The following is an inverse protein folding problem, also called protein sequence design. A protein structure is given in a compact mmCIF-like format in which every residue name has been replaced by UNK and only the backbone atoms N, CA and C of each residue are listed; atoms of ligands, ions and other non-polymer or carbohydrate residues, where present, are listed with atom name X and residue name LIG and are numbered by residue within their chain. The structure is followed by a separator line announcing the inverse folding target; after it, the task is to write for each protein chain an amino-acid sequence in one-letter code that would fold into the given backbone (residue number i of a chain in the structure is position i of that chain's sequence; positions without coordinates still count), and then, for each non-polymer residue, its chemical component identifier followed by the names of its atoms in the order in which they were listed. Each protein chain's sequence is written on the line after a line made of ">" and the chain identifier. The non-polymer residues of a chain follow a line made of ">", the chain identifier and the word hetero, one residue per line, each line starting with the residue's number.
data_IF_024650088690
#
_entry.id   IF_024650088690
#
_cell.length_a   1.000
_cell.length_b   1.000
_cell.length_c   1.000
_cell.angle_alpha   90.00
_cell.angle_beta   90.00
_cell.angle_gamma   90.00
#
_symmetry.space_group_name_H-M   'P 1'
#
loop_
_entity.id
_entity.type
_entity.pdbx_description
1 polymer ?
#
# COMPACT_ATOMS: atom_id res chain seq x y z
N UNK A 1 1.89 3.31 11.43
CA UNK A 1 3.65 3.64 11.92
C UNK A 1 3.30 4.64 12.95
N UNK A 2 3.75 4.68 14.14
CA UNK A 2 3.95 5.71 14.84
C UNK A 2 2.68 6.84 15.37
N UNK A 3 1.81 5.78 15.37
CA UNK A 3 0.40 6.58 16.03
C UNK A 3 -0.44 5.09 16.56
N UNK A 4 -0.68 5.66 18.24
CA UNK A 4 -1.93 4.78 18.25
C UNK A 4 -3.19 4.19 17.25
N UNK A 5 -3.46 3.28 18.34
CA UNK A 5 -5.00 2.32 17.95
C UNK A 5 -6.12 3.42 17.69
N UNK A 6 -5.97 4.64 18.10
CA UNK A 6 -7.40 5.54 18.43
C UNK A 6 -7.02 6.81 17.40
N UNK A 7 -5.86 7.16 16.98
CA UNK A 7 -4.98 8.34 16.31
C UNK A 7 -5.27 7.06 14.78
N UNK A 8 -5.00 5.78 14.91
CA UNK A 8 -5.00 4.96 13.69
C UNK A 8 -6.63 4.52 13.03
N UNK A 9 -7.57 4.75 13.90
CA UNK A 9 -8.88 4.42 13.50
C UNK A 9 -9.58 6.00 13.30
N UNK A 10 -9.46 6.86 13.99
CA UNK A 10 -9.55 7.80 13.64
C UNK A 10 -9.16 8.74 12.43
N UNK A 11 -7.65 8.26 11.99
CA UNK A 11 -7.33 8.89 10.24
C UNK A 11 -8.23 7.66 9.36
N UNK A 12 -8.61 6.87 9.76
CA UNK A 12 -9.29 5.56 8.90
C UNK A 12 -10.70 6.30 8.56
N UNK A 13 -11.22 7.04 9.58
CA UNK A 13 -12.66 7.52 9.62
C UNK A 13 -12.63 8.86 9.03
N UNK A 14 -11.41 9.37 9.21
CA UNK A 14 -11.10 11.14 8.67
C UNK A 14 -11.34 10.61 7.40
N UNK A 15 -10.34 9.90 6.54
CA UNK A 15 -10.57 9.69 5.40
C UNK A 15 -11.36 9.03 4.70
N UNK A 16 -12.49 8.20 5.48
CA UNK A 16 -13.81 7.76 4.83
C UNK A 16 -14.61 9.18 4.70
N UNK A 17 -14.96 9.71 5.97
CA UNK A 17 -15.57 10.91 5.50
C UNK A 17 -15.47 11.94 4.79
N UNK A 18 -14.04 12.12 4.18
CA UNK A 18 -13.51 12.87 3.26
C UNK A 18 -13.78 12.43 2.05
N UNK A 19 -13.06 11.15 1.55
CA UNK A 19 -13.83 10.45 0.54
C UNK A 19 -15.32 10.77 -0.02
N UNK A 20 -16.63 10.58 1.39
CA UNK A 20 -17.70 10.78 0.75
C UNK A 20 -18.17 11.68 1.06
N UNK A 21 -17.74 12.99 1.19
CA UNK A 21 -17.77 14.51 1.52
C UNK A 21 -18.54 14.95 -0.10
N UNK A 22 -18.47 14.14 -1.17
CA UNK A 22 -19.16 15.03 -2.10
C UNK A 22 -19.97 13.98 -3.13
N UNK A 23 -20.27 12.50 -2.26
CA UNK A 23 -21.57 12.02 -2.48
C UNK A 23 -22.75 12.27 -2.47
N UNK A 24 -23.31 13.37 -2.03
CA UNK A 24 -24.40 14.24 -1.98
C UNK A 24 -25.05 14.42 -3.44
N UNK A 25 -24.31 14.77 -4.02
CA UNK A 25 -25.06 15.26 -5.45
C UNK A 25 -24.95 14.80 -7.04
N UNK A 26 -25.07 13.61 -6.35
CA UNK A 26 -25.38 12.71 -8.25
C UNK A 26 -26.36 11.26 -7.48
N UNK A 27 -27.09 11.04 -7.63
CA UNK A 27 -28.13 9.81 -6.95
C UNK A 27 -27.30 8.12 -7.21
N UNK A 28 -26.26 8.48 -8.32
CA UNK A 28 -26.15 6.88 -8.26
C UNK A 28 -24.68 6.79 -7.55
N UNK A 29 -23.90 7.60 -6.53
CA UNK A 29 -22.41 7.54 -6.30
C UNK A 29 -22.61 6.35 -4.97
N UNK A 30 -22.15 5.39 -4.78
CA UNK A 30 -21.99 4.20 -3.86
C UNK A 30 -20.64 4.76 -2.77
N UNK A 31 -21.34 4.94 -1.68
CA UNK A 31 -19.86 5.05 -0.44
C UNK A 31 -18.96 4.65 -0.41
N UNK A 32 -18.17 5.11 -0.40
CA UNK A 32 -16.51 4.39 -0.03
C UNK A 32 -16.41 4.11 1.03
N UNK A 33 -16.32 2.61 2.04
CA UNK A 33 -15.88 2.61 2.82
C UNK A 33 -14.63 2.03 3.00
N UNK A 34 -13.57 2.45 4.05
CA UNK A 34 -12.03 2.35 4.76
C UNK A 34 -11.92 1.17 5.50
N UNK A 35 -11.27 0.68 4.94
CA UNK A 35 -10.59 -0.87 5.78
C UNK A 35 -9.55 -0.66 6.71
N UNK A 36 -8.77 -0.18 7.80
CA UNK A 36 -7.88 -0.36 8.86
C UNK A 36 -6.87 -1.85 8.52
N UNK A 37 -5.96 -2.04 8.03
CA UNK A 37 -4.70 -2.68 8.92
C UNK A 37 -4.05 -1.88 9.51
N UNK A 38 -4.10 -2.69 10.81
CA UNK A 38 -3.04 -2.26 11.92
C UNK A 38 -1.84 -3.66 12.33
N UNK A 39 -0.93 -2.96 12.46
CA UNK A 39 0.42 -3.96 13.14
C UNK A 39 0.60 -3.48 14.55
N UNK A 40 1.62 -4.15 15.63
CA UNK A 40 1.67 -4.31 16.51
C UNK A 40 2.80 -2.82 16.32
N UNK A 41 2.82 -1.70 16.52
CA UNK A 41 3.66 -0.43 16.78
C UNK A 41 4.04 0.29 18.27
N UNK A 42 5.43 0.60 18.19
CA UNK A 42 5.78 1.21 19.70
C UNK A 42 5.24 2.87 19.87
N UNK A 43 4.99 3.12 18.76
CA UNK A 43 4.67 4.95 18.77
C UNK A 43 5.99 5.86 18.90
N UNK A 44 7.21 5.14 18.71
CA UNK A 44 7.85 6.04 19.23
C UNK A 44 9.24 6.32 17.82
N UNK A 45 9.46 7.63 16.89
CA UNK A 45 9.85 7.88 16.64
C UNK A 45 11.17 7.81 16.00
N UNK A 46 11.40 8.42 17.40
CA UNK A 46 12.74 9.29 17.97
C UNK A 46 14.04 8.43 18.47
N UNK A 47 13.41 7.04 18.79
CA UNK A 47 14.29 6.12 19.26
C UNK A 47 14.78 5.21 18.08
N UNK A 48 16.20 5.16 17.68
CA UNK A 48 16.89 3.96 16.34
C UNK A 48 16.02 2.71 17.14
N UNK A 49 16.44 2.05 18.53
CA UNK A 49 15.65 1.15 18.66
C UNK A 49 14.47 0.43 18.51
N UNK A 50 13.46 1.51 18.74
CA UNK A 50 12.13 1.23 18.57
C UNK A 50 11.34 1.43 17.17
N UNK A 51 12.29 2.08 16.61
CA UNK A 51 11.98 2.39 14.44
C UNK A 51 12.54 0.78 14.42
N UNK A 52 13.63 0.24 14.28
CA UNK A 52 13.75 -0.94 14.25
C UNK A 52 12.74 -2.20 14.88
N UNK A 53 12.83 -2.00 15.92
CA UNK A 53 11.10 -3.34 16.51
C UNK A 53 10.23 -3.24 15.39
N UNK A 54 9.77 -2.35 15.26
CA UNK A 54 8.81 -1.83 15.17
C UNK A 54 8.29 -2.13 12.92
N UNK A 55 9.98 -2.10 12.51
CA UNK A 55 9.61 -2.75 11.13
C UNK A 55 10.18 -4.18 11.22
N UNK A 56 10.80 -4.84 12.28
CA UNK A 56 10.87 -6.11 12.56
C UNK A 56 9.22 -6.80 12.87
N UNK A 57 8.02 -5.94 13.70
CA UNK A 57 6.62 -6.12 13.76
C UNK A 57 5.80 -6.23 12.57
N UNK A 58 6.44 -4.73 11.62
CA UNK A 58 6.03 -4.88 10.15
C UNK A 58 5.97 -5.90 9.39
N UNK A 59 7.29 -6.57 9.75
CA UNK A 59 8.19 -7.50 8.95
C UNK A 59 7.02 -8.71 8.99
N UNK A 60 6.97 -8.56 10.22
CA UNK A 60 6.44 -9.86 10.67
C UNK A 60 4.58 -10.16 10.74
N UNK A 61 4.18 -9.19 11.01
CA UNK A 61 2.57 -9.01 10.91
C UNK A 61 2.35 -9.30 9.05
N UNK A 62 3.19 -8.93 7.91
CA UNK A 62 3.06 -8.64 6.81
C UNK A 62 2.71 -10.34 5.85
N UNK A 63 2.99 -11.79 6.72
CA UNK A 63 1.95 -12.57 6.22
C UNK A 63 0.59 -12.46 6.40
N UNK A 64 0.15 -11.67 7.34
CA UNK A 64 -1.17 -11.88 7.18
C UNK A 64 -1.85 -11.13 6.36
N UNK A 65 -0.88 -9.97 5.95
CA UNK A 65 -1.30 -9.42 4.74
C UNK A 65 -1.68 -10.46 3.72
N UNK A 66 -0.90 -10.68 2.61
CA UNK A 66 -0.38 -11.86 2.24
C UNK A 66 -1.49 -12.93 2.39
N UNK A 67 -1.93 -13.26 3.19
CA UNK A 67 -3.40 -14.46 3.27
C UNK A 67 -4.68 -13.31 3.47
N UNK A 68 -4.30 -12.41 3.51
CA UNK A 68 -5.63 -11.21 3.30
C UNK A 68 -5.66 -11.33 1.97
N UNK A 69 -5.27 -11.12 1.62
CA UNK A 69 -4.45 -10.48 -0.53
C UNK A 69 -5.64 -12.12 -1.48
N UNK A 70 -5.44 -13.26 -0.36
CA UNK A 70 -5.25 -14.68 -0.94
C UNK A 70 -6.74 -14.67 -0.67
N UNK A 71 -7.21 -14.68 0.63
CA UNK A 71 -8.96 -14.40 1.09
C UNK A 71 -9.32 -13.33 0.47
N UNK A 72 -9.02 -12.20 -0.06
CA UNK A 72 -9.54 -11.27 -0.96
C UNK A 72 -9.80 -11.90 -2.69
N UNK A 73 -8.89 -12.55 -3.26
CA UNK A 73 -9.12 -13.08 -4.08
C UNK A 73 -10.08 -14.19 -4.65
N UNK A 74 -9.89 -14.82 -3.57
CA UNK A 74 -11.21 -16.43 -3.57
C UNK A 74 -12.55 -15.70 -3.35
N UNK A 75 -12.38 -14.56 -2.32
CA UNK A 75 -13.81 -13.79 -1.98
C UNK A 75 -13.99 -13.29 -3.77
N UNK A 76 -13.47 -12.67 -4.21
CA UNK A 76 -13.73 -11.78 -5.29
C UNK A 76 -14.04 -12.89 -6.33
N UNK A 77 -13.06 -14.11 -6.82
CA UNK A 77 -13.54 -14.95 -7.30
C UNK A 77 -14.93 -15.64 -7.45
N UNK A 78 -15.24 -15.69 -6.31
CA UNK A 78 -17.01 -16.28 -6.00
C UNK A 78 -18.48 -15.85 -6.44
N UNK A 79 -17.42 -14.38 -6.27
CA UNK A 79 -18.57 -12.86 -6.94
C UNK A 79 -19.06 -12.96 -8.50
N UNK A 80 -17.70 -13.36 -9.02
CA UNK A 80 -17.86 -13.50 -10.68
C UNK A 80 -18.59 -14.88 -10.68
N UNK A 81 -19.61 -14.43 -11.50
CA UNK A 81 -20.68 -15.50 -12.22
C UNK A 81 -19.93 -16.57 -13.09
N UNK A 82 -19.66 -17.89 -12.95
CA UNK A 82 -19.11 -18.48 -13.85
C UNK A 82 -20.22 -18.91 -14.83
N UNK A 83 -21.09 -18.56 -15.24
CA UNK A 83 -22.25 -18.27 -16.22
C UNK A 83 -22.48 -17.03 -16.21
N UNK A 84 -22.88 -16.26 -17.41
CA UNK A 84 -23.84 -14.99 -17.44
C UNK A 84 -25.25 -14.67 -16.96
N UNK A 85 -25.27 -15.46 -16.05
CA UNK A 85 -26.64 -14.92 -15.38
C UNK A 85 -27.41 -13.63 -15.04
N UNK A 86 -28.11 -13.25 -16.59
CA UNK A 86 -28.91 -12.00 -17.03
C UNK A 86 -29.37 -10.96 -15.46
N UNK A 87 -29.97 -11.95 -14.45
CA UNK A 87 -30.21 -11.22 -13.22
C UNK A 87 -29.36 -10.92 -11.94
N UNK A 88 -27.89 -11.02 -12.20
CA UNK A 88 -27.06 -11.30 -11.17
C UNK A 88 -26.37 -9.73 -11.72
N UNK A 89 -26.54 -8.64 -11.07
CA UNK A 89 -25.14 -7.75 -11.45
C UNK A 89 -24.00 -7.92 -11.46
N UNK A 90 -23.39 -7.36 -12.28
CA UNK A 90 -21.80 -7.40 -11.90
C UNK A 90 -21.46 -6.37 -10.39
N UNK A 91 -20.43 -6.93 -9.74
CA UNK A 91 -20.36 -5.95 -8.13
C UNK A 91 -19.51 -4.53 -9.45
N UNK A 92 -19.74 -3.65 -9.06
CA UNK A 92 -18.99 -2.60 -10.02
C UNK A 92 -18.24 -1.68 -8.98
N UNK A 93 -17.83 -2.57 -7.79
CA UNK A 93 -17.14 -1.67 -6.49
C UNK A 93 -15.46 -2.12 -6.95
N UNK A 94 -14.85 -0.77 -7.26
CA UNK A 94 -13.71 -0.76 -7.08
C UNK A 94 -12.82 -1.12 -5.48
N UNK A 95 -11.49 -1.77 -5.53
CA UNK A 95 -10.55 -1.82 -4.84
C UNK A 95 -9.60 -1.16 -4.51
N UNK A 96 -9.21 -0.45 -3.70
CA UNK A 96 -8.15 0.67 -3.68
C UNK A 96 -6.96 -0.12 -2.50
N UNK A 97 -5.91 0.49 -2.57
CA UNK A 97 -4.58 -0.59 -1.49
C UNK A 97 -4.08 1.43 -0.83
N UNK A 98 -4.25 1.70 -0.06
CA UNK A 98 -3.48 2.58 0.39
C UNK A 98 -2.52 2.44 1.39
N UNK A 99 -0.94 2.28 0.85
CA UNK A 99 0.03 2.22 2.23
C UNK A 99 0.89 3.69 2.43
N UNK A 100 0.96 3.90 4.06
CA UNK A 100 1.39 5.33 4.60
C UNK A 100 2.63 4.94 5.30
N UNK A 101 3.93 5.25 4.48
CA UNK A 101 5.41 5.19 5.40
C UNK A 101 5.91 3.84 5.68
N UNK A 102 5.30 3.23 6.65
CA UNK A 102 6.11 1.87 6.86
C UNK A 102 5.16 0.84 6.51
N UNK A 103 4.19 1.30 6.40
CA UNK A 103 2.99 0.10 5.71
C UNK A 103 3.64 0.23 4.27
N UNK A 104 4.09 0.83 3.36
CA UNK A 104 5.05 0.23 2.06
C UNK A 104 5.78 -1.00 2.55
N UNK A 105 6.73 -0.70 3.50
CA UNK A 105 7.65 -2.10 4.24
C UNK A 105 6.56 -3.38 4.47
N UNK A 106 5.62 -3.26 4.77
CA UNK A 106 4.58 -4.29 5.41
C UNK A 106 4.12 -4.79 3.75
N UNK A 107 3.62 -3.84 3.03
CA UNK A 107 3.45 -4.75 1.77
C UNK A 107 4.60 -4.66 0.61
N UNK A 108 5.37 -4.59 0.91
CA UNK A 108 7.16 -5.08 0.34
C UNK A 108 7.26 -6.74 0.94
N UNK A 109 7.18 -6.69 2.13
CA UNK A 109 7.44 -8.08 2.92
C UNK A 109 5.92 -9.11 2.30
N UNK A 110 4.65 -8.19 2.25
CA UNK A 110 3.63 -9.19 2.23
C UNK A 110 3.39 -9.48 0.24
N UNK A 111 4.17 -8.77 -0.48
CA UNK A 111 4.39 -9.03 -2.27
C UNK A 111 5.55 -10.59 -1.68
N UNK A 112 6.32 -10.83 -0.62
CA UNK A 112 7.51 -11.65 -0.85
C UNK A 112 6.83 -13.30 -0.55
N UNK A 113 5.83 -12.95 0.86
CA UNK A 113 5.16 -13.70 1.35
C UNK A 113 4.21 -14.73 0.58
N UNK A 114 3.39 -13.47 -0.57
CA UNK A 114 2.49 -14.21 -1.31
C UNK A 114 3.13 -14.70 -2.69
N UNK A 115 3.84 -14.49 -2.90
CA UNK A 115 4.99 -15.14 -4.09
C UNK A 115 4.92 -16.84 -3.21
N UNK A 116 5.75 -16.98 -2.40
CA UNK A 116 5.98 -18.17 -1.63
C UNK A 116 4.39 -18.97 -1.77
N UNK A 117 3.73 -17.91 -0.74
CA UNK A 117 2.01 -18.87 -0.91
C UNK A 117 1.21 -18.86 -2.17
N UNK A 118 1.51 -18.51 -3.13
CA UNK A 118 0.68 -18.99 -4.30
C UNK A 118 1.62 -19.58 -5.59
N UNK A 119 2.87 -20.45 -4.67
CA UNK A 119 3.00 -21.24 -5.55
C UNK A 119 4.49 -20.55 -6.55
N UNK A 120 4.62 -19.07 -6.79
CA UNK A 120 4.86 -19.05 -7.47
C UNK A 120 4.48 -18.55 -8.91
N UNK A 121 2.96 -18.77 -8.43
CA UNK A 121 2.03 -18.88 -9.68
C UNK A 121 1.68 -16.70 -9.69
N UNK A 122 0.97 -16.56 -11.18
CA UNK A 122 0.59 -15.43 -11.67
C UNK A 122 -0.42 -14.88 -10.54
N UNK A 123 -0.21 -14.12 -9.99
CA UNK A 123 -1.86 -13.58 -9.34
C UNK A 123 -2.59 -12.40 -10.08
N UNK A 124 -3.78 -12.68 -9.96
CA UNK A 124 -4.65 -11.81 -10.45
C UNK A 124 -4.64 -9.95 -9.93
N UNK A 125 -4.65 -9.30 -10.93
CA UNK A 125 -4.88 -8.00 -10.19
C UNK A 125 -6.05 -7.54 -9.47
N UNK A 126 -5.82 -7.24 -8.16
CA UNK A 126 -6.84 -7.01 -7.15
C UNK A 126 -7.62 -5.82 -7.47
N UNK A 127 -6.35 -4.56 -7.31
CA UNK A 127 -6.60 -3.08 -6.94
C UNK A 127 -6.74 -2.51 -8.22
N UNK A 128 -7.56 -1.10 -8.35
CA UNK A 128 -7.70 -0.47 -9.17
C UNK A 128 -6.51 0.25 -9.10
N UNK A 129 -5.87 0.86 -8.34
CA UNK A 129 -5.18 1.73 -7.91
C UNK A 129 -4.18 1.42 -6.45
N UNK A 130 -2.86 1.39 -6.59
CA UNK A 130 -2.48 1.16 -5.43
C UNK A 130 -1.73 2.57 -4.87
N UNK A 131 -2.19 3.33 -3.85
CA UNK A 131 -1.24 4.76 -3.48
C UNK A 131 -0.33 3.98 -2.66
N UNK A 132 0.91 4.83 -2.81
CA UNK A 132 2.35 4.68 -2.08
C UNK A 132 2.80 6.01 -1.64
N UNK A 133 2.13 6.52 -0.20
CA UNK A 133 2.09 7.54 0.10
C UNK A 133 3.74 7.21 0.58
N UNK A 134 4.65 8.33 1.16
CA UNK A 134 5.52 8.72 1.36
C UNK A 134 6.56 7.41 1.99
N UNK A 135 6.80 6.78 0.97
CA UNK A 135 7.04 4.97 1.25
C UNK A 135 8.43 5.08 1.58
N UNK A 136 8.61 3.94 3.42
CA UNK A 136 9.72 4.15 3.49
C UNK A 136 10.72 2.51 3.18
N UNK A 137 10.28 2.70 2.06
CA UNK A 137 11.39 1.33 1.48
C UNK A 137 12.69 1.92 0.52
N UNK A 138 13.10 1.28 -0.28
CA UNK A 138 14.40 1.76 -0.70
C UNK A 138 13.61 2.20 -2.09
N UNK A 139 14.60 3.32 -2.52
CA UNK A 139 14.02 3.89 -3.83
C UNK A 139 14.50 3.24 -5.42
N UNK A 140 15.29 1.71 -5.20
CA UNK A 140 15.55 0.98 -6.08
C UNK A 140 14.84 -0.59 -6.10
N UNK A 141 13.46 0.09 -5.17
CA UNK A 141 12.43 -1.31 -5.06
C UNK A 141 12.32 -2.11 -6.24
N UNK A 142 11.66 -1.22 -7.45
CA UNK A 142 11.17 -1.68 -8.53
C UNK A 142 12.04 -2.27 -9.61
N UNK A 143 13.15 -2.25 -8.88
CA UNK A 143 14.30 -2.64 -10.18
C UNK A 143 14.46 -4.43 -10.41
N UNK A 144 15.03 -4.49 -11.56
CA UNK A 144 15.13 -6.20 -11.34
C UNK A 144 15.78 -6.79 -10.31
N UNK A 145 15.12 -8.07 -10.12
CA UNK A 145 15.53 -8.61 -8.91
C UNK A 145 15.11 -8.24 -7.28
N UNK A 146 14.61 -6.73 -7.55
CA UNK A 146 13.71 -6.16 -6.30
C UNK A 146 12.41 -6.31 -6.32
N UNK A 147 11.97 -6.63 -4.62
CA UNK A 147 10.97 -7.32 -4.50
C UNK A 147 9.19 -6.62 -4.51
N UNK A 148 9.06 -5.31 -4.86
CA UNK A 148 8.29 -5.08 -5.71
C UNK A 148 8.53 -4.93 -7.03
N UNK A 149 9.15 -5.07 -7.95
CA UNK A 149 9.15 -5.17 -9.17
C UNK A 149 8.15 -5.84 -10.11
N UNK A 150 7.02 -6.69 -9.87
CA UNK A 150 5.85 -6.85 -10.00
C UNK A 150 4.88 -6.87 -9.16
N UNK A 151 5.08 -5.26 -8.52
CA UNK A 151 3.41 -4.68 -7.33
C UNK A 151 2.29 -4.46 -8.95
N UNK A 152 3.06 -3.98 -9.84
CA UNK A 152 2.02 -3.37 -10.51
C UNK A 152 0.93 -4.85 -11.49
N UNK A 153 1.53 -5.89 -11.47
CA UNK A 153 0.75 -7.13 -11.82
C UNK A 153 -0.52 -7.10 -10.91
N UNK A 154 -0.76 -6.52 -9.60
CA UNK A 154 -1.81 -6.80 -8.25
C UNK A 154 -2.89 -5.07 -8.66
N UNK A 155 -2.38 -4.52 -9.64
CA UNK A 155 -2.86 -2.76 -10.04
C UNK A 155 -3.42 -2.87 -11.15
N UNK A 156 -4.20 -2.10 -11.66
CA UNK A 156 -4.64 -1.52 -12.72
C UNK A 156 -3.25 -0.28 -12.47
N UNK A 157 -2.87 0.52 -12.00
CA UNK A 157 -2.19 1.53 -11.29
C UNK A 157 -1.73 1.88 -10.24
N UNK A 158 -0.20 1.77 -10.27
CA UNK A 158 0.42 2.38 -8.77
C UNK A 158 0.93 3.95 -9.18
N UNK A 159 0.35 4.80 -7.86
CA UNK A 159 1.08 5.91 -7.91
C UNK A 159 2.51 6.28 -6.78
N UNK A 160 3.55 6.51 -6.63
CA UNK A 160 4.36 6.96 -5.25
C UNK A 160 4.19 8.59 -5.02
N UNK A 161 3.94 8.55 -4.31
CA UNK A 161 3.83 9.91 -3.76
C UNK A 161 4.82 10.17 -2.67
N UNK A 162 5.74 11.17 -2.84
CA UNK A 162 7.01 11.20 -2.25
C UNK A 162 7.45 12.98 -1.94
N UNK A 163 8.10 13.10 -1.00
CA UNK A 163 8.36 14.78 -0.76
C UNK A 163 9.97 14.69 -0.05
N UNK A 164 10.66 15.65 -1.10
CA UNK A 164 12.22 15.82 -0.64
C UNK A 164 11.82 16.47 0.69
N UNK A 165 11.39 17.35 0.94
CA UNK A 165 11.39 17.92 2.48
C UNK A 165 10.64 17.10 3.79
N UNK A 166 10.70 15.44 3.95
CA UNK A 166 10.25 14.96 4.51
C UNK A 166 11.21 14.42 5.53
N UNK A 167 11.25 15.56 6.77
CA UNK A 167 12.28 15.22 7.75
C UNK A 167 12.57 13.65 8.12
N UNK A 168 10.94 13.13 8.78
CA UNK A 168 11.16 11.65 8.97
C UNK A 168 11.36 10.50 8.01
N UNK A 169 11.80 10.74 7.25
CA UNK A 169 12.33 10.22 5.95
C UNK A 169 13.87 10.22 5.93
N UNK A 170 14.25 11.46 5.90
CA UNK A 170 15.81 11.60 6.36
C UNK A 170 16.12 11.08 7.61
N UNK A 171 15.02 10.75 8.62
CA UNK A 171 15.69 9.84 9.75
C UNK A 171 16.16 8.60 9.96
N UNK A 172 14.71 7.81 8.64
CA UNK A 172 14.84 6.47 8.43
C UNK A 172 16.31 6.31 7.27
N UNK A 173 16.39 6.71 6.52
CA UNK A 173 17.87 7.20 5.92
C UNK A 173 18.77 6.93 6.98
N UNK A 174 19.19 7.90 7.39
CA UNK A 174 20.12 7.04 8.60
C UNK A 174 20.05 6.55 9.02
N UNK A 175 19.11 6.13 9.67
CA UNK A 175 18.93 4.37 10.33
C UNK A 175 19.32 3.49 9.85
N UNK A 176 19.05 3.06 8.34
CA UNK A 176 19.00 2.41 7.36
C UNK A 176 20.32 2.47 7.09
N UNK A 177 21.69 3.00 7.14
CA UNK A 177 22.65 2.88 6.41
C UNK A 177 23.22 3.40 5.21
N UNK A 178 22.58 4.92 5.27
CA UNK A 178 22.27 5.72 3.77
C UNK A 178 21.73 4.73 2.70
N UNK A 179 20.79 4.29 2.67
CA UNK A 179 19.97 3.78 1.76
C UNK A 179 19.24 4.84 1.00
N UNK A 180 18.94 5.43 -0.13
CA UNK A 180 18.17 6.79 0.00
C UNK A 180 16.53 6.12 -0.25
N UNK A 181 15.80 6.61 0.26
CA UNK A 181 13.98 6.37 0.75
C UNK A 181 13.35 6.85 -0.59
N UNK A 182 12.49 5.67 -0.92
CA UNK A 182 11.19 6.02 -2.12
C UNK A 182 10.70 7.17 -1.94
N UNK A 183 10.27 7.63 -0.35
CA UNK A 183 9.69 8.68 -0.08
C UNK A 183 10.04 10.02 -0.02
N UNK A 184 11.50 9.91 0.47
CA UNK A 184 12.16 11.18 0.32
C UNK A 184 12.25 11.57 -1.20
N UNK A 185 13.32 10.72 -2.01
CA UNK A 185 13.71 11.59 -3.23
C UNK A 185 13.30 10.42 -4.81
N UNK A 186 12.02 9.80 -4.03
CA UNK A 186 11.68 8.86 -5.49
C UNK A 186 12.16 7.90 -6.13
N UNK A 187 11.85 7.38 -7.26
CA UNK A 187 12.46 6.06 -7.68
C UNK A 187 13.78 6.73 -7.97
N UNK A 188 14.93 5.39 -7.71
CA UNK A 188 16.46 5.94 -8.51
C UNK A 188 16.33 5.89 -9.92
N UNK A 189 15.77 5.24 -10.97
CA UNK A 189 15.21 5.11 -12.27
C UNK A 189 14.22 5.56 -12.93
N UNK A 190 13.55 6.33 -12.59
CA UNK A 190 12.57 7.03 -13.21
C UNK A 190 11.97 6.33 -14.77
N UNK A 191 13.28 6.52 -15.86
CA UNK A 191 12.93 6.11 -16.82
C UNK A 191 12.79 4.62 -16.96
N UNK A 192 12.85 4.14 -16.02
CA UNK A 192 13.02 2.21 -16.01
C UNK A 192 11.59 1.57 -15.89
N UNK A 193 11.10 2.96 -14.78
CA UNK A 193 9.43 2.17 -14.58
C UNK A 193 8.23 1.62 -15.58
N UNK A 194 7.61 0.51 -14.88
CA UNK A 194 6.65 0.01 -15.81
C UNK A 194 5.46 1.22 -16.22
N UNK A 195 5.00 1.48 -17.16
CA UNK A 195 3.95 2.15 -17.93
C UNK A 195 3.08 2.31 -16.59
N UNK A 196 2.45 1.19 -15.56
CA UNK A 196 1.47 1.04 -14.81
C UNK A 196 1.75 2.02 -13.28
N UNK A 197 3.18 2.35 -13.74
CA UNK A 197 3.95 3.24 -12.12
C UNK A 197 4.11 4.31 -12.26
N UNK A 198 3.72 5.32 -11.82
CA UNK A 198 3.88 6.48 -11.53
C UNK A 198 4.35 7.36 -10.43
N UNK A 199 5.36 8.40 -10.19
CA UNK A 199 5.58 9.00 -9.27
C UNK A 199 5.26 10.14 -9.41
N UNK A 200 4.91 10.71 -8.19
CA UNK A 200 4.45 12.39 -7.99
C UNK A 200 5.38 13.02 -6.84
N UNK A 201 5.80 14.41 -7.20
CA UNK A 201 6.74 14.80 -6.02
C UNK A 201 5.72 16.05 -5.39
N UNK A 202 5.45 15.54 -4.23
CA UNK A 202 4.56 16.76 -2.78
C UNK A 202 5.16 17.50 -2.37
N UNK A 203 6.82 18.39 -2.97
CA UNK A 203 7.54 18.74 -1.56
C UNK A 203 6.83 20.37 -2.24
N UNK A 204 6.05 20.56 -3.12
CA UNK A 204 5.30 22.10 -3.32
C UNK A 204 4.01 22.27 -3.41
N UNK A 205 3.67 21.43 -2.42
CA UNK A 205 1.99 21.24 -2.07
C UNK A 205 1.68 21.43 -1.01
#
# INVERSE_FOLDING_TARGET
>A
FNVDWFEAVSSALALELMLNRHSHDDDEQKDTSVFLFSWPSNGAMMKNKAYLSDRNDARDSSIAVARGFLKLRDFLMTLRPTHKDPLIEECGQQLHLLCHSMGNYVLQHALVSLDKLNNHKHFPQLFQHIFMCAPDVDDNIFEEDRSMVNLHMLAKQVTVYYNNGDLAMYISDYTQGNTDRLGHNGTHRPMQLHNKVSQVNCSKI
#
